data_IF_366957573881
#
_entry.id   IF_366957573881
#
_cell.length_a   1.000
_cell.length_b   1.000
_cell.length_c   1.000
_cell.angle_alpha   90.00
_cell.angle_beta   90.00
_cell.angle_gamma   90.00
#
_symmetry.space_group_name_H-M   'P 1'
#
loop_
_entity.id
_entity.type
_entity.pdbx_description
1 polymer ?
#
# COMPACT_ATOMS: atom_id res chain seq x y z
N UNK A 1 -2.58 -24.08 27.78
CA UNK A 1 -1.41 -23.68 27.51
C UNK A 1 -1.35 -22.18 27.32
N UNK A 2 -0.96 -21.32 27.94
CA UNK A 2 -0.70 -20.08 27.60
C UNK A 2 0.06 -19.70 26.57
N UNK A 3 -0.77 -18.98 25.92
CA UNK A 3 0.34 -18.27 24.93
C UNK A 3 1.01 -16.98 25.55
N UNK A 4 2.18 -17.19 26.21
CA UNK A 4 3.16 -16.07 26.16
C UNK A 4 3.58 -15.02 25.21
N UNK A 5 2.60 -14.08 24.94
CA UNK A 5 3.65 -13.02 23.68
C UNK A 5 4.60 -12.29 24.53
N UNK A 6 5.70 -12.41 23.52
CA UNK A 6 6.81 -11.05 24.08
C UNK A 6 5.74 -9.70 24.12
N UNK A 7 6.87 -9.15 25.23
CA UNK A 7 6.58 -7.46 25.09
C UNK A 7 7.23 -6.81 23.78
N UNK A 8 6.07 -6.09 23.01
CA UNK A 8 7.15 -5.20 21.93
C UNK A 8 7.75 -4.14 22.49
N UNK A 9 8.83 -3.64 21.84
CA UNK A 9 9.90 -2.62 21.82
C UNK A 9 9.11 -1.89 21.00
N UNK A 10 8.54 -0.76 21.84
CA UNK A 10 7.84 0.23 21.24
C UNK A 10 8.36 1.48 21.55
N UNK A 11 8.99 2.66 20.43
CA UNK A 11 9.52 4.13 20.25
C UNK A 11 8.99 4.72 19.11
N UNK A 12 8.97 6.20 19.42
CA UNK A 12 9.08 7.39 18.16
C UNK A 12 9.77 7.56 17.29
N UNK A 13 10.13 7.81 16.42
CA UNK A 13 10.88 8.91 15.24
C UNK A 13 10.81 10.03 15.61
N UNK A 14 11.93 10.50 15.25
CA UNK A 14 11.65 12.36 15.38
C UNK A 14 11.17 13.05 14.61
N UNK A 15 10.50 12.43 13.29
CA UNK A 15 9.63 12.31 12.33
C UNK A 15 7.92 12.23 12.76
N UNK A 16 7.79 11.66 14.10
CA UNK A 16 6.74 11.23 14.58
C UNK A 16 6.30 9.45 14.17
N UNK A 17 7.14 9.07 13.28
CA UNK A 17 6.31 7.64 12.81
C UNK A 17 6.88 6.57 14.14
N UNK A 18 6.22 5.67 14.42
CA UNK A 18 5.71 4.54 15.49
C UNK A 18 6.67 3.17 15.39
N UNK A 19 7.46 3.33 15.87
CA UNK A 19 7.75 1.70 15.75
C UNK A 19 7.45 0.66 17.13
N UNK A 20 7.14 -0.37 16.51
CA UNK A 20 6.81 -1.96 17.21
C UNK A 20 7.86 -2.68 17.01
N UNK A 21 8.25 -3.54 17.80
CA UNK A 21 9.64 -4.50 17.23
C UNK A 21 8.79 -5.79 18.16
N UNK A 22 8.86 -6.45 18.00
CA UNK A 22 8.83 -8.21 18.65
C UNK A 22 10.00 -8.75 17.86
N UNK A 23 11.27 -9.82 18.61
CA UNK A 23 11.80 -10.18 18.61
C UNK A 23 11.60 -11.84 18.20
N UNK A 24 11.72 -12.65 17.65
CA UNK A 24 11.19 -13.59 17.41
C UNK A 24 12.27 -15.08 16.70
N UNK A 25 13.32 -15.54 17.36
CA UNK A 25 14.48 -16.55 17.01
C UNK A 25 14.04 -17.56 16.56
N UNK A 26 12.80 -18.10 16.41
CA UNK A 26 12.64 -19.86 16.69
C UNK A 26 12.60 -19.95 14.70
N UNK A 27 12.69 -18.81 13.71
CA UNK A 27 13.21 -19.20 12.77
C UNK A 27 13.54 -17.98 11.77
N UNK A 28 14.84 -18.11 10.93
CA UNK A 28 15.40 -17.10 10.67
C UNK A 28 14.60 -16.40 9.16
N UNK A 29 13.44 -15.88 9.97
CA UNK A 29 12.82 -14.89 8.69
C UNK A 29 12.30 -13.31 9.40
N UNK A 30 12.31 -12.38 8.64
CA UNK A 30 11.36 -10.85 9.39
C UNK A 30 10.80 -10.68 8.28
N UNK A 31 9.63 -10.18 8.99
CA UNK A 31 8.80 -9.10 8.29
C UNK A 31 8.41 -7.63 9.27
N UNK A 32 8.57 -6.80 8.10
CA UNK A 32 7.99 -5.22 8.51
C UNK A 32 6.67 -5.03 7.50
N UNK A 33 5.90 -4.26 8.75
CA UNK A 33 4.89 -3.63 7.86
C UNK A 33 4.75 -2.26 7.86
N UNK A 34 4.86 -1.26 7.42
CA UNK A 34 4.37 -0.21 7.59
C UNK A 34 2.98 -0.03 7.26
N UNK A 35 2.28 0.72 8.43
CA UNK A 35 0.57 0.64 8.16
C UNK A 35 0.51 2.08 8.05
N UNK A 36 -0.21 2.95 7.44
CA UNK A 36 -0.76 4.26 7.24
C UNK A 36 -1.64 4.46 7.46
N UNK A 37 -2.32 4.97 9.02
CA UNK A 37 -3.67 5.12 9.37
C UNK A 37 -3.71 6.01 8.95
N UNK A 38 -4.73 6.77 8.04
CA UNK A 38 -5.91 7.62 7.30
C UNK A 38 -7.08 7.27 7.77
N UNK A 39 -7.96 8.23 8.17
CA UNK A 39 -9.54 7.85 8.03
C UNK A 39 -9.69 7.85 7.01
N UNK A 40 -10.61 7.22 6.14
CA UNK A 40 -11.78 7.21 5.30
C UNK A 40 -11.65 8.25 4.22
N UNK A 41 -11.38 8.07 3.24
CA UNK A 41 -11.35 9.34 2.12
C UNK A 41 -12.72 9.98 1.98
N UNK A 42 -13.46 10.75 2.72
CA UNK A 42 -14.62 11.12 1.84
C UNK A 42 -14.51 11.16 -0.03
N UNK A 43 -15.56 10.74 -0.09
CA UNK A 43 -15.50 10.67 -1.44
C UNK A 43 -15.64 11.82 -2.17
N UNK A 44 -14.86 12.47 -3.55
CA UNK A 44 -14.83 13.41 -4.35
C UNK A 44 -15.23 12.56 -5.73
N UNK A 45 -15.75 13.50 -6.64
CA UNK A 45 -15.40 13.27 -8.15
C UNK A 45 -14.66 12.32 -8.71
N UNK A 46 -13.07 12.08 -7.97
CA UNK A 46 -11.95 11.27 -8.50
C UNK A 46 -12.12 9.87 -7.41
N UNK A 47 -13.55 9.37 -7.29
CA UNK A 47 -13.45 7.70 -6.24
C UNK A 47 -12.18 7.01 -7.29
N UNK A 48 -11.35 6.15 -6.29
CA UNK A 48 -10.56 5.15 -7.47
C UNK A 48 -8.95 6.10 -6.69
N UNK A 49 -8.88 7.28 -6.42
CA UNK A 49 -7.46 7.64 -6.59
C UNK A 49 -6.23 6.56 -5.83
N UNK A 50 -7.09 6.30 -4.43
CA UNK A 50 -6.59 5.43 -3.55
C UNK A 50 -5.99 4.20 -4.34
N UNK A 51 -7.33 3.25 -5.11
CA UNK A 51 -6.66 2.31 -6.03
C UNK A 51 -5.58 2.94 -6.86
N UNK A 52 -5.79 3.96 -7.52
CA UNK A 52 -4.83 4.33 -8.46
C UNK A 52 -3.94 4.14 -7.91
N UNK A 53 -3.22 4.83 -7.14
CA UNK A 53 -2.06 5.47 -6.49
C UNK A 53 -1.70 3.62 -5.91
N UNK A 54 -2.30 2.94 -5.27
CA UNK A 54 -1.85 1.59 -4.94
C UNK A 54 -1.59 0.91 -6.17
N UNK A 55 -1.97 0.90 -7.22
CA UNK A 55 -1.49 0.17 -8.48
C UNK A 55 0.14 0.71 -9.03
N UNK A 56 0.33 1.81 -8.81
CA UNK A 56 1.41 3.14 -9.47
C UNK A 56 2.65 2.83 -8.18
N UNK A 57 2.34 2.62 -6.96
CA UNK A 57 2.91 2.56 -5.97
C UNK A 57 3.84 0.82 -5.95
N UNK A 58 5.14 0.82 -5.73
CA UNK A 58 6.02 -0.54 -5.48
C UNK A 58 6.31 -0.52 -6.94
N UNK A 59 5.85 -0.06 -7.88
CA UNK A 59 6.95 -0.03 -9.21
C UNK A 59 8.30 0.34 -9.82
N UNK A 60 9.02 -0.27 -8.67
CA UNK A 60 10.43 0.41 -8.57
C UNK A 60 10.63 2.23 -8.07
N UNK A 61 12.05 2.51 -7.74
CA UNK A 61 11.92 3.78 -7.44
C UNK A 61 12.70 4.74 -7.92
N UNK A 62 12.80 5.61 -7.72
CA UNK A 62 13.87 7.16 -8.55
C UNK A 62 15.16 6.45 -8.42
N UNK A 63 15.53 5.48 -7.69
CA UNK A 63 17.10 5.34 -7.58
C UNK A 63 17.28 3.76 -8.30
N UNK A 64 16.02 2.97 -8.07
CA UNK A 64 16.08 1.64 -8.98
C UNK A 64 14.65 1.09 -9.89
N UNK A 65 15.33 1.40 -11.51
CA UNK A 65 14.18 0.66 -12.12
C UNK A 65 13.66 -0.54 -11.43
N UNK A 66 12.19 -0.41 -12.50
CA UNK A 66 11.10 -1.52 -12.05
C UNK A 66 11.69 -2.90 -12.43
N UNK A 67 12.55 -3.05 -12.89
CA UNK A 67 12.75 -4.88 -13.56
C UNK A 67 13.74 -5.05 -12.60
N UNK A 68 14.83 -4.23 -12.49
CA UNK A 68 15.96 -4.21 -11.68
C UNK A 68 15.40 -4.76 -9.91
N UNK A 69 14.08 -3.78 -9.65
CA UNK A 69 13.68 -3.74 -8.71
C UNK A 69 13.10 -4.93 -8.16
N UNK A 70 12.38 -5.65 -9.31
CA UNK A 70 11.09 -7.10 -9.12
C UNK A 70 12.71 -8.46 -9.16
N UNK A 71 13.70 -8.05 -9.89
CA UNK A 71 14.82 -8.90 -10.06
C UNK A 71 15.22 -9.38 -9.02
N UNK A 72 15.50 -8.26 -7.97
CA UNK A 72 16.29 -7.97 -6.99
C UNK A 72 15.66 -8.93 -6.03
N UNK A 73 14.08 -8.02 -5.69
CA UNK A 73 13.37 -8.94 -4.50
C UNK A 73 13.11 -10.59 -4.74
N UNK A 74 13.18 -11.29 -6.26
CA UNK A 74 13.31 -12.47 -6.56
C UNK A 74 14.40 -13.18 -6.25
N UNK A 75 15.34 -12.29 -6.67
CA UNK A 75 17.13 -12.83 -6.51
C UNK A 75 16.97 -13.24 -4.85
N UNK A 76 16.60 -12.36 -3.96
CA UNK A 76 16.40 -12.43 -2.47
C UNK A 76 15.21 -13.15 -1.60
N UNK A 77 14.52 -14.04 -2.85
CA UNK A 77 13.41 -14.74 -2.37
C UNK A 77 12.48 -13.76 -1.31
N UNK A 78 12.44 -12.95 -1.35
CA UNK A 78 11.41 -11.63 -0.53
C UNK A 78 10.42 -11.54 -1.18
N UNK A 79 9.18 -10.95 -0.22
CA UNK A 79 8.32 -10.36 -0.63
C UNK A 79 8.12 -9.11 -0.31
N UNK A 80 7.99 -8.01 -1.43
CA UNK A 80 7.90 -6.78 -1.07
C UNK A 80 6.46 -6.31 -1.84
N UNK A 81 5.06 -5.47 -1.15
CA UNK A 81 4.53 -4.65 -1.61
C UNK A 81 4.48 -3.48 -0.68
N UNK A 82 4.28 -2.60 -2.15
CA UNK A 82 3.96 -1.14 -1.61
C UNK A 82 2.64 -0.54 -2.16
N UNK A 83 1.85 0.07 -1.29
CA UNK A 83 0.27 0.83 -2.07
C UNK A 83 0.16 1.43 -1.35
N UNK A 84 -1.29 2.30 -1.52
CA UNK A 84 -1.45 3.79 -0.57
C UNK A 84 -1.80 3.97 0.82
N UNK A 85 -1.87 2.26 1.23
CA UNK A 85 -2.42 2.03 2.63
C UNK A 85 -1.02 1.37 3.75
N UNK A 86 0.47 1.71 2.69
CA UNK A 86 1.35 1.40 3.45
C UNK A 86 2.57 0.62 2.50
N UNK A 87 3.24 -0.31 3.20
CA UNK A 87 4.21 -1.44 3.16
C UNK A 87 4.11 -2.80 3.59
N UNK A 88 4.67 -3.70 2.56
CA UNK A 88 5.12 -5.20 3.64
C UNK A 88 6.56 -5.39 2.65
N UNK A 89 6.88 -6.30 3.64
CA UNK A 89 8.13 -6.52 3.42
C UNK A 89 8.70 -8.07 4.20
N UNK A 90 9.12 -9.48 3.35
CA UNK A 90 9.03 -10.44 4.74
C UNK A 90 10.27 -11.25 3.60
N UNK A 91 11.63 -11.16 4.38
CA UNK A 91 12.71 -11.68 3.99
C UNK A 91 13.58 -13.02 5.11
N UNK A 92 14.44 -14.09 4.59
CA UNK A 92 15.37 -14.40 5.50
C UNK A 92 15.82 -13.42 5.91
N UNK A 93 16.22 -13.65 7.38
CA UNK A 93 17.08 -12.57 8.58
C UNK A 93 18.51 -12.25 7.62
N UNK A 94 19.21 -12.85 6.84
CA UNK A 94 20.61 -12.77 6.43
C UNK A 94 20.03 -11.47 5.10
N UNK A 95 18.79 -11.58 4.75
CA UNK A 95 18.55 -10.06 3.56
C UNK A 95 17.75 -8.74 4.07
N UNK A 96 17.34 -9.00 5.57
CA UNK A 96 16.52 -8.11 6.24
C UNK A 96 17.13 -6.63 5.73
N UNK A 97 18.35 -6.20 6.38
CA UNK A 97 18.94 -4.84 5.88
C UNK A 97 18.35 -4.07 3.91
N UNK A 98 18.71 -5.37 3.26
CA UNK A 98 18.29 -5.19 2.02
C UNK A 98 16.79 -4.74 1.17
N UNK A 99 16.09 -5.69 1.85
CA UNK A 99 14.72 -5.93 1.72
C UNK A 99 14.33 -4.61 2.42
N UNK A 100 14.53 -4.17 3.38
CA UNK A 100 14.43 -2.81 4.23
C UNK A 100 14.58 -1.26 3.36
N UNK A 101 15.83 -1.41 3.17
CA UNK A 101 16.33 -0.24 2.21
C UNK A 101 15.62 -0.59 0.96
N UNK A 102 15.09 -1.41 0.33
CA UNK A 102 14.40 -1.28 -0.78
C UNK A 102 13.11 -1.05 -0.70
N UNK A 103 12.52 -1.22 0.65
CA UNK A 103 11.02 -0.96 1.06
C UNK A 103 11.05 0.35 1.61
N UNK A 104 11.95 1.16 2.10
CA UNK A 104 12.03 2.69 2.27
C UNK A 104 11.97 3.48 0.92
N UNK A 105 13.72 2.83 -0.15
CA UNK A 105 13.39 3.61 -1.00
C UNK A 105 12.08 3.57 -1.93
N UNK A 106 11.52 2.29 -2.10
CA UNK A 106 10.10 2.38 -3.03
C UNK A 106 8.85 3.18 -2.29
N UNK A 107 9.23 3.21 -0.85
CA UNK A 107 8.12 3.99 -0.45
C UNK A 107 8.19 5.34 -0.20
N UNK A 108 9.25 5.57 0.18
CA UNK A 108 9.84 7.06 0.42
C UNK A 108 9.90 8.01 -1.25
N UNK A 109 10.47 7.14 -1.98
CA UNK A 109 10.92 7.93 -3.39
C UNK A 109 10.24 6.82 -4.56
N UNK A 110 8.93 7.28 -4.38
CA UNK A 110 8.53 5.85 -5.48
C UNK A 110 8.43 6.46 -6.75
N UNK A 111 8.50 5.78 -8.03
CA UNK A 111 8.79 6.66 -9.15
C UNK A 111 7.03 6.42 -9.63
N UNK A 112 6.94 7.54 -10.30
CA UNK A 112 5.32 8.26 -10.25
C UNK A 112 5.54 8.15 -12.13
N UNK A 113 5.92 7.04 -12.76
CA UNK A 113 5.40 6.76 -14.22
C UNK A 113 4.38 7.15 -15.18
N UNK A 114 4.49 8.17 -15.71
CA UNK A 114 3.46 8.67 -16.73
C UNK A 114 2.56 7.42 -17.14
N UNK A 115 3.40 6.43 -17.86
CA UNK A 115 3.56 4.95 -18.85
C UNK A 115 2.62 3.96 -17.94
N UNK A 116 3.35 3.87 -17.13
CA UNK A 116 2.60 2.81 -15.94
C UNK A 116 1.33 3.48 -15.39
N UNK A 117 1.15 4.52 -15.20
CA UNK A 117 -0.18 5.32 -14.49
C UNK A 117 -1.17 5.11 -15.98
N UNK A 118 -1.36 5.54 -17.35
CA UNK A 118 -2.01 5.45 -18.20
C UNK A 118 -2.05 3.61 -18.44
N UNK A 119 -1.17 2.32 -18.54
CA UNK A 119 -1.71 1.01 -18.40
C UNK A 119 -2.07 1.19 -17.22
N UNK A 120 -2.00 1.08 -15.49
CA UNK A 120 -3.26 0.17 -14.48
C UNK A 120 -4.29 1.32 -15.12
N UNK A 121 -4.95 2.70 -15.51
CA UNK A 121 -5.93 3.28 -15.84
C UNK A 121 -6.63 2.33 -17.04
N UNK A 122 -6.14 2.21 -18.26
CA UNK A 122 -6.41 1.30 -19.18
C UNK A 122 -7.07 0.09 -18.40
N UNK A 123 -6.36 -0.94 -18.15
CA UNK A 123 -6.44 -2.21 -17.14
C UNK A 123 -7.86 -1.59 -16.21
N UNK A 124 -7.96 -0.49 -15.33
CA UNK A 124 -8.98 -0.20 -14.28
C UNK A 124 -10.42 -0.12 -15.06
N UNK A 125 -10.32 0.84 -16.01
CA UNK A 125 -11.12 1.14 -17.23
C UNK A 125 -11.69 -0.57 -17.89
N UNK A 126 -10.76 -1.16 -18.16
CA UNK A 126 -11.34 -2.63 -18.49
C UNK A 126 -12.20 -3.52 -17.61
N UNK A 127 -11.73 -3.33 -16.29
CA UNK A 127 -12.12 -4.15 -15.59
C UNK A 127 -13.22 -3.63 -14.96
N UNK A 128 -13.58 -2.71 -14.96
CA UNK A 128 -14.88 -2.04 -14.48
C UNK A 128 -16.44 -2.25 -15.82
N UNK A 129 -15.87 -1.98 -16.88
CA UNK A 129 -16.44 -2.67 -18.40
C UNK A 129 -17.02 -4.01 -18.15
N UNK A 130 -15.66 -5.23 -18.16
CA UNK A 130 -16.40 -6.50 -18.01
C UNK A 130 -16.99 -6.59 -16.50
N UNK A 131 -16.85 -5.96 -15.61
CA UNK A 131 -17.75 -6.07 -14.65
C UNK A 131 -18.65 -5.50 -14.68
N UNK A 132 -19.31 -4.46 -15.31
CA UNK A 132 -20.75 -3.75 -15.89
C UNK A 132 -21.91 -4.60 -15.71
N UNK A 133 -21.83 -6.12 -16.26
CA UNK A 133 -23.17 -6.66 -16.27
C UNK A 133 -22.63 -7.80 -15.28
N UNK A 134 -21.80 -7.82 -14.23
CA UNK A 134 -22.06 -8.59 -12.87
C UNK A 134 -23.14 -8.63 -12.23
N UNK A 135 -23.91 -9.04 -11.47
CA UNK A 135 -24.98 -8.87 -11.23
C UNK A 135 -24.79 -9.07 -9.56
N UNK A 136 -23.77 -9.92 -9.01
CA UNK A 136 -23.19 -9.16 -7.46
C UNK A 136 -22.34 -7.85 -7.45
N UNK A 137 -22.01 -8.18 -8.14
CA UNK A 137 -21.36 -6.61 -8.32
C UNK A 137 -22.57 -5.19 -7.77
N UNK A 138 -23.17 -5.81 -8.81
CA UNK A 138 -24.23 -4.21 -8.98
C UNK A 138 -25.35 -4.35 -7.64
N UNK A 139 -25.35 -5.65 -7.17
CA UNK A 139 -26.19 -5.88 -6.03
C UNK A 139 -25.46 -5.46 -5.09
N UNK A 140 -23.67 -5.38 -4.76
CA UNK A 140 -22.95 -4.92 -3.97
C UNK A 140 -22.85 -3.42 -3.45
N UNK A 141 -23.10 -3.07 -4.68
CA UNK A 141 -22.88 -1.54 -5.20
C UNK A 141 -24.31 -1.07 -4.29
N UNK A 142 -25.66 -1.37 -5.15
CA UNK A 142 -27.00 -0.83 -4.19
C UNK A 142 -27.00 -1.32 -3.11
N UNK A 143 -26.40 -2.40 -2.48
CA UNK A 143 -26.60 -2.70 -0.86
C UNK A 143 -25.83 -1.37 -0.40
N UNK A 144 -24.31 -1.25 -0.35
CA UNK A 144 -23.70 0.06 0.10
C UNK A 144 -23.88 1.26 0.44
N UNK A 145 -25.06 1.21 -1.13
CA UNK A 145 -25.48 2.74 -0.99
C UNK A 145 -26.70 2.84 -0.71
N UNK A 146 -27.74 1.91 -0.08
CA UNK A 146 -28.43 2.16 0.49
C UNK A 146 -28.49 1.64 2.15
N UNK A 147 -26.98 0.95 2.37
CA UNK A 147 -26.84 1.15 3.93
C UNK A 147 -25.89 2.36 4.38
N UNK A 148 -25.64 3.17 3.39
CA UNK A 148 -24.17 4.45 3.99
C UNK A 148 -25.06 5.51 3.60
N UNK A 149 -25.66 5.44 2.35
CA UNK A 149 -26.02 6.49 1.51
C UNK A 149 -25.13 7.26 0.66
N UNK A 150 -25.08 7.19 -0.24
CA UNK A 150 -24.43 7.75 -1.59
C UNK A 150 -23.47 8.94 -1.23
N UNK A 151 -23.75 9.83 -0.10
CA UNK A 151 -22.49 10.65 0.13
C UNK A 151 -21.31 10.25 1.12
N UNK A 152 -21.49 9.25 2.10
CA UNK A 152 -20.85 8.13 2.96
C UNK A 152 -19.40 7.67 1.86
N UNK A 153 -18.60 7.78 2.58
CA UNK A 153 -16.98 7.28 1.73
C UNK A 153 -17.77 5.60 1.67
N UNK A 154 -18.21 4.55 1.91
CA UNK A 154 -18.67 3.40 2.00
C UNK A 154 -19.76 3.06 1.20
N UNK A 155 -20.03 3.94 1.11
CA UNK A 155 -21.94 4.24 -0.18
C UNK A 155 -20.88 4.81 -1.60
N UNK A 156 -19.89 4.94 -1.73
CA UNK A 156 -19.14 5.34 -2.74
C UNK A 156 -18.69 4.26 -3.61
N UNK A 157 -18.61 4.44 -5.15
CA UNK A 157 -17.98 3.30 -5.94
C UNK A 157 -17.13 4.04 -6.80
N UNK A 158 -16.31 3.32 -7.25
CA UNK A 158 -15.29 3.67 -8.54
C UNK A 158 -15.98 3.67 -9.96
N UNK A 159 -16.62 4.41 -11.06
CA UNK A 159 -16.96 4.33 -11.83
C UNK A 159 -16.16 4.92 -12.99
N UNK A 160 -16.30 4.71 -14.12
CA UNK A 160 -15.32 4.86 -15.53
C UNK A 160 -15.16 6.51 -15.81
N UNK A 161 -15.94 6.93 -15.31
CA UNK A 161 -15.83 8.96 -15.32
C UNK A 161 -15.07 9.25 -13.91
N UNK A 162 -15.32 8.55 -12.94
CA UNK A 162 -14.50 8.73 -11.83
C UNK A 162 -13.25 8.35 -12.11
N UNK A 163 -12.35 7.79 -12.78
CA UNK A 163 -11.30 6.84 -13.18
C UNK A 163 -10.53 8.11 -14.29
N UNK A 164 -12.05 8.25 -15.41
CA UNK A 164 -11.50 9.40 -16.36
C UNK A 164 -10.88 10.71 -16.06
N UNK A 165 -11.43 11.05 -14.42
CA UNK A 165 -10.91 12.36 -13.78
C UNK A 165 -9.90 12.38 -13.27
N UNK A 166 -9.04 11.14 -13.10
CA UNK A 166 -7.87 11.19 -12.17
C UNK A 166 -6.98 11.42 -13.25
N UNK A 167 -6.10 12.34 -12.94
CA UNK A 167 -4.48 12.28 -13.52
C UNK A 167 -3.33 11.57 -12.20
N UNK A 168 -2.30 11.84 -13.01
CA UNK A 168 -0.79 10.87 -12.34
C UNK A 168 -0.83 12.39 -11.23
N UNK A 169 -0.75 13.33 -11.54
CA UNK A 169 -0.49 14.80 -10.55
C UNK A 169 -1.77 14.26 -9.11
N UNK A 170 -2.81 14.14 -9.64
CA UNK A 170 -3.68 13.47 -8.18
C UNK A 170 -3.35 12.35 -7.23
N UNK A 171 -2.56 11.42 -8.83
CA UNK A 171 -2.08 10.32 -7.19
C UNK A 171 -0.51 10.70 -6.45
N UNK A 172 0.42 11.38 -6.93
CA UNK A 172 1.05 12.46 -6.52
C UNK A 172 0.73 13.11 -5.44
N UNK A 173 -0.24 14.11 -5.53
CA UNK A 173 -0.79 14.84 -4.56
C UNK A 173 -1.40 13.98 -3.55
N UNK A 174 -2.32 13.29 -3.61
CA UNK A 174 -2.69 11.76 -2.85
C UNK A 174 -1.65 11.05 -2.04
N UNK A 175 -0.46 10.73 -2.79
CA UNK A 175 0.24 10.28 -2.05
C UNK A 175 1.38 11.01 -1.00
N UNK A 176 1.55 12.27 -1.67
CA UNK A 176 2.20 13.54 -0.56
C UNK A 176 1.24 14.14 0.64
N UNK A 177 -0.10 13.72 0.63
CA UNK A 177 -1.25 14.17 2.05
C UNK A 177 -1.38 13.17 2.61
N UNK A 178 -1.29 11.79 2.26
CA UNK A 178 -1.35 10.85 3.21
C UNK A 178 -0.27 9.57 3.26
N UNK A 179 1.05 9.81 2.77
CA UNK A 179 2.08 9.21 3.06
C UNK A 179 2.92 9.71 4.27
N UNK A 180 2.24 10.44 5.43
CA UNK A 180 3.10 10.50 6.31
C UNK A 180 3.20 9.80 7.40
N UNK A 181 4.58 10.16 8.03
CA UNK A 181 5.17 9.47 8.95
C UNK A 181 4.44 9.62 11.04
N UNK A 182 3.44 10.60 10.87
CA UNK A 182 2.77 11.01 11.90
C UNK A 182 1.42 10.73 12.31
N UNK A 183 1.14 9.42 10.89
CA UNK A 183 -0.01 8.59 11.11
C UNK A 183 0.44 7.69 10.26
N UNK A 184 1.75 7.10 10.88
CA UNK A 184 2.08 5.40 10.30
C UNK A 184 2.97 4.85 11.49
N UNK A 185 2.84 3.10 11.46
CA UNK A 185 3.45 2.66 12.47
C UNK A 185 4.47 1.69 11.42
N UNK A 186 5.56 1.50 11.93
CA UNK A 186 6.57 0.52 11.48
C UNK A 186 6.26 -0.46 12.77
N UNK A 187 6.34 -1.94 11.99
CA UNK A 187 5.73 -3.19 12.57
C UNK A 187 7.21 -4.03 12.27
N UNK A 188 7.87 -4.35 13.51
CA UNK A 188 9.08 -5.50 12.50
C UNK A 188 8.52 -6.63 13.85
N UNK A 189 8.15 -7.56 13.07
CA UNK A 189 8.43 -8.62 13.86
C UNK A 189 9.78 -9.87 12.89
N UNK A 190 10.49 -11.24 13.96
CA UNK A 190 11.15 -11.97 13.69
C UNK A 190 12.63 -11.97 14.31
N UNK A 191 13.48 -12.52 13.32
CA UNK A 191 14.86 -13.06 14.03
C UNK A 191 15.66 -11.68 13.24
N UNK A 192 15.62 -10.84 14.06
CA UNK A 192 16.58 -9.29 13.85
C UNK A 192 16.97 -8.88 15.44
N UNK A 193 18.24 -8.20 15.46
CA UNK A 193 18.44 -7.65 16.81
C UNK A 193 18.24 -6.33 16.79
N UNK A 194 17.59 -5.27 17.72
CA UNK A 194 16.84 -3.98 17.48
C UNK A 194 18.09 -3.03 17.43
#
# INVERSE_FOLDING_TARGET
PSIKLGTPIEFELKNGLKVLMVENHKLPRVSVNLLIDNPPIAGSSKNGVYSMTSSILGKGSNSIPKDDYIEEIDFLGASLNINAGGAFASSLSRFFPRILEMMADGALNPLFSSEEFEKEKAKTLEGIKANSKNVAQIARRVESILAYGKNHPNGKYTSEESINNISIEDVKLFYKNNYVPNNAYLIIIGDFNP
#
